data_IF_217352858434
#
_entry.id   IF_217352858434
#
_cell.length_a   1.000
_cell.length_b   1.000
_cell.length_c   1.000
_cell.angle_alpha   90.00
_cell.angle_beta   90.00
_cell.angle_gamma   90.00
#
_symmetry.space_group_name_H-M   'P 1'
#
loop_
_entity.id
_entity.type
_entity.pdbx_description
1 polymer ?
#
# COMPACT_ATOMS: atom_id res chain seq x y z
N UNK A 1 -2.51 18.48 -7.43
CA UNK A 1 -3.94 18.07 -6.23
C UNK A 1 -3.95 19.43 -5.22
N UNK A 2 -4.60 20.30 -4.87
CA UNK A 2 -4.45 21.10 -3.86
C UNK A 2 -5.09 20.46 -2.39
N UNK A 3 -4.54 19.81 -1.45
CA UNK A 3 -4.83 19.08 -0.59
C UNK A 3 -4.76 19.12 0.63
N UNK A 4 -5.40 19.19 1.62
CA UNK A 4 -5.31 19.54 3.49
C UNK A 4 -5.86 18.65 3.94
N UNK A 5 -5.46 18.72 5.01
CA UNK A 5 -5.76 17.96 5.98
C UNK A 5 -6.37 19.15 7.87
N UNK A 6 -7.26 18.34 8.32
CA UNK A 6 -8.08 18.83 9.33
C UNK A 6 -8.78 18.04 10.54
N UNK A 7 -7.81 19.16 11.56
CA UNK A 7 -8.15 18.24 12.95
C UNK A 7 -8.61 18.91 14.08
N UNK A 8 -9.71 18.64 14.04
CA UNK A 8 -10.14 19.07 16.10
C UNK A 8 -9.58 18.97 16.87
N UNK A 9 -9.02 17.46 17.22
CA UNK A 9 -7.76 16.96 18.30
C UNK A 9 -6.67 17.71 18.07
N UNK A 10 -6.44 18.43 17.40
CA UNK A 10 -4.77 19.35 17.40
C UNK A 10 -3.99 18.05 16.76
N UNK A 11 -2.55 18.70 17.05
CA UNK A 11 -1.15 17.87 16.56
C UNK A 11 -1.15 16.97 16.47
N UNK A 12 -0.69 16.35 15.62
CA UNK A 12 -0.33 14.73 16.02
C UNK A 12 1.41 14.96 16.45
N UNK A 13 1.94 13.72 17.24
CA UNK A 13 3.19 13.55 17.21
C UNK A 13 4.30 14.15 16.16
N UNK A 14 5.55 15.38 16.70
CA UNK A 14 6.28 15.67 15.61
C UNK A 14 6.79 14.98 14.67
N UNK A 15 7.16 13.69 14.73
CA UNK A 15 7.34 13.07 13.87
C UNK A 15 6.44 12.50 12.70
N UNK A 16 5.38 11.99 13.21
CA UNK A 16 4.01 12.03 12.06
C UNK A 16 3.64 13.45 11.91
N UNK A 17 3.59 14.29 12.06
CA UNK A 17 3.17 15.74 11.83
C UNK A 17 3.82 16.13 10.27
N UNK A 18 5.22 16.05 11.07
CA UNK A 18 6.36 15.94 9.50
C UNK A 18 6.21 15.56 8.46
N UNK A 19 5.49 13.89 8.86
CA UNK A 19 5.58 12.52 7.59
C UNK A 19 3.92 12.91 7.04
N UNK A 20 3.16 13.89 7.97
CA UNK A 20 2.37 14.20 7.20
C UNK A 20 2.45 15.48 6.27
N UNK A 21 3.31 16.36 6.50
CA UNK A 21 3.15 17.10 5.89
C UNK A 21 3.92 16.67 4.14
N UNK A 22 5.32 16.14 4.49
CA UNK A 22 6.20 15.21 3.25
C UNK A 22 4.77 14.61 2.79
N UNK A 23 3.90 14.04 3.23
CA UNK A 23 2.61 13.39 2.30
C UNK A 23 2.10 14.09 1.50
N UNK A 24 1.40 15.03 2.10
CA UNK A 24 0.62 15.67 1.64
C UNK A 24 1.20 16.78 0.25
N UNK A 25 2.77 17.18 0.51
CA UNK A 25 3.61 17.33 -1.02
C UNK A 25 3.71 16.63 -1.78
N UNK A 26 3.82 15.39 -1.42
CA UNK A 26 3.68 14.41 -2.63
C UNK A 26 2.57 14.29 -3.43
N UNK A 27 1.33 14.39 -2.38
CA UNK A 27 0.34 14.24 -3.82
C UNK A 27 -0.13 15.67 -4.31
N UNK A 28 0.14 16.82 -3.81
CA UNK A 28 0.24 18.19 -4.31
C UNK A 28 0.86 17.82 -5.41
N UNK A 29 1.99 17.11 -5.67
CA UNK A 29 2.78 16.96 -7.10
C UNK A 29 2.86 15.70 -7.97
N UNK A 30 1.76 14.80 -7.00
CA UNK A 30 1.93 13.46 -7.96
C UNK A 30 0.29 13.39 -8.44
N UNK A 31 -0.23 13.93 -8.22
CA UNK A 31 -1.84 14.02 -8.65
C UNK A 31 -2.48 14.84 -9.13
N UNK A 32 -2.98 14.73 -10.36
CA UNK A 32 -3.46 16.00 -11.37
C UNK A 32 -5.28 15.33 -11.48
N UNK A 33 -5.60 16.95 -10.93
CA UNK A 33 -7.09 16.56 -10.94
C UNK A 33 -8.05 17.90 -11.48
N UNK A 34 -8.99 18.15 -11.89
CA UNK A 34 -9.85 18.56 -12.32
C UNK A 34 -10.57 19.34 -10.68
N UNK A 35 -10.67 20.71 -11.10
CA UNK A 35 -11.70 21.14 -9.67
C UNK A 35 -12.90 20.61 -9.90
N UNK A 36 -13.74 20.75 -8.84
CA UNK A 36 -15.30 19.80 -8.50
C UNK A 36 -16.20 21.20 -9.12
N UNK A 37 -16.91 21.09 -9.96
CA UNK A 37 -18.23 21.87 -9.75
C UNK A 37 -19.02 22.14 -8.54
N UNK A 38 -18.56 21.10 -8.00
CA UNK A 38 -19.72 21.34 -6.78
C UNK A 38 -18.76 21.36 -5.35
N UNK A 39 -18.40 22.62 -4.87
CA UNK A 39 -17.12 22.92 -4.26
C UNK A 39 -18.34 22.62 -2.57
N UNK A 40 -17.15 21.72 -1.93
CA UNK A 40 -17.36 21.93 -0.23
C UNK A 40 -18.11 22.73 0.45
N UNK A 41 -18.77 22.88 1.19
CA UNK A 41 -19.84 23.53 1.73
C UNK A 41 -19.30 23.36 3.59
N UNK A 42 -19.16 24.15 4.50
CA UNK A 42 -19.29 23.62 5.88
C UNK A 42 -20.49 23.09 6.16
N UNK A 43 -21.55 23.03 5.73
CA UNK A 43 -23.51 22.38 5.51
C UNK A 43 -22.51 20.67 5.41
N UNK A 44 -21.58 20.66 4.39
CA UNK A 44 -21.52 19.04 4.22
C UNK A 44 -20.61 18.56 5.53
N UNK A 45 -19.85 19.30 6.00
CA UNK A 45 -19.39 18.61 7.05
C UNK A 45 -19.85 18.46 7.90
N UNK A 46 -20.37 19.21 8.66
CA UNK A 46 -21.64 19.14 9.48
C UNK A 46 -22.50 18.15 9.13
N UNK A 47 -22.78 17.69 8.32
CA UNK A 47 -23.90 16.74 7.65
C UNK A 47 -22.80 14.90 7.53
N UNK A 48 -21.77 15.21 7.02
CA UNK A 48 -21.19 13.86 6.74
C UNK A 48 -20.19 13.66 7.83
N UNK A 49 -20.00 14.32 9.20
CA UNK A 49 -18.53 14.49 9.84
C UNK A 49 -19.58 15.17 11.11
N UNK A 50 -20.93 15.01 11.95
CA UNK A 50 -21.27 15.49 12.76
C UNK A 50 -20.49 16.40 14.21
N UNK A 51 -19.45 15.17 14.21
CA UNK A 51 -18.73 15.75 15.30
C UNK A 51 -17.89 17.14 15.45
N UNK A 52 -17.53 17.39 14.08
CA UNK A 52 -17.30 18.70 13.79
C UNK A 52 -17.74 19.98 14.23
N UNK A 53 -19.06 19.46 14.52
CA UNK A 53 -20.01 20.39 15.21
C UNK A 53 -19.23 21.48 16.61
N UNK A 54 -18.77 20.28 17.06
CA UNK A 54 -18.46 20.56 18.57
C UNK A 54 -16.86 21.22 18.40
N UNK A 55 -16.30 21.58 17.61
CA UNK A 55 -14.80 22.45 17.43
C UNK A 55 -15.22 24.03 17.06
N UNK A 56 -14.69 24.93 17.90
CA UNK A 56 -14.65 25.89 17.90
C UNK A 56 -13.43 26.68 17.01
N UNK A 57 -12.40 25.75 16.86
CA UNK A 57 -11.22 25.66 15.94
C UNK A 57 -10.60 24.80 15.74
N UNK A 58 -10.16 24.19 14.54
CA UNK A 58 -9.30 23.48 14.17
C UNK A 58 -8.32 23.60 13.74
N UNK A 59 -6.53 22.57 13.69
CA UNK A 59 -5.61 22.77 12.93
C UNK A 59 -5.80 22.21 11.89
N UNK A 60 -5.43 23.46 10.72
CA UNK A 60 -5.32 23.07 9.27
C UNK A 60 -4.02 22.54 8.68
N UNK A 61 -3.63 21.37 8.21
CA UNK A 61 -2.27 20.94 7.78
C UNK A 61 -2.36 21.03 6.39
N UNK A 62 -1.25 21.99 5.51
CA UNK A 62 -1.58 21.74 4.28
C UNK A 62 0.21 21.19 3.95
N UNK A 63 0.34 21.16 2.26
CA UNK A 63 2.16 20.62 1.82
C UNK A 63 2.71 21.95 2.58
N UNK A 64 2.36 23.69 2.83
CA UNK A 64 3.45 24.35 2.84
C UNK A 64 3.43 25.12 4.48
N UNK A 65 2.33 25.04 4.81
CA UNK A 65 1.62 25.47 5.95
C UNK A 65 0.95 24.32 7.02
N UNK A 66 0.78 24.99 8.05
CA UNK A 66 0.17 24.54 9.79
C UNK A 66 -0.26 25.91 10.47
N UNK A 67 -1.36 25.73 10.40
CA UNK A 67 -2.29 27.19 11.58
C UNK A 67 -3.38 26.11 12.00
N UNK A 68 -3.94 26.69 13.08
CA UNK A 68 -5.04 27.42 13.83
C UNK A 68 -6.02 27.94 13.45
N UNK A 69 -7.55 27.52 12.71
CA UNK A 69 -8.30 28.48 12.77
C UNK A 69 -9.53 28.36 12.55
N UNK A 70 -10.10 29.20 12.75
CA UNK A 70 -11.68 29.19 13.17
C UNK A 70 -12.63 27.89 12.60
N UNK A 71 -13.41 26.85 12.99
CA UNK A 71 -13.83 26.83 12.42
C UNK A 71 -15.10 27.05 11.10
N UNK A 72 -15.92 28.52 11.62
CA UNK A 72 -16.31 28.88 10.51
C UNK A 72 -15.28 29.91 8.88
N UNK A 73 -14.20 29.51 9.36
CA UNK A 73 -13.10 30.19 8.38
C UNK A 73 -12.79 28.85 7.68
N UNK A 74 -13.30 27.92 7.81
CA UNK A 74 -12.57 26.93 6.72
C UNK A 74 -13.73 27.26 5.32
N UNK A 75 -14.38 27.85 5.02
CA UNK A 75 -14.78 28.19 3.98
C UNK A 75 -13.82 28.51 2.96
N UNK A 76 -13.03 29.62 3.22
CA UNK A 76 -11.98 29.74 2.02
C UNK A 76 -10.94 28.40 1.72
N UNK A 77 -11.08 27.58 2.85
CA UNK A 77 -9.62 26.61 2.57
C UNK A 77 -10.70 25.15 1.89
N UNK A 78 -11.57 25.04 1.65
CA UNK A 78 -12.36 24.38 0.89
C UNK A 78 -12.53 25.04 -0.70
N UNK A 79 -13.64 25.75 -0.51
CA UNK A 79 -13.26 26.76 -1.67
C UNK A 79 -11.79 26.74 -2.87
N UNK A 80 -10.50 26.35 -2.08
CA UNK A 80 -9.75 26.41 -3.08
C UNK A 80 -8.92 24.93 -3.13
N UNK A 81 -9.35 23.97 -1.92
CA UNK A 81 -8.57 22.48 -1.73
C UNK A 81 -9.71 21.75 -2.93
N UNK A 82 -8.44 20.80 -3.57
CA UNK A 82 -9.01 19.70 -4.38
C UNK A 82 -9.81 18.92 -3.86
N UNK A 83 -9.08 18.29 -2.41
CA UNK A 83 -9.35 17.16 -1.55
C UNK A 83 -9.29 17.42 0.13
N UNK A 84 -9.71 17.06 0.73
CA UNK A 84 -9.93 17.30 2.37
C UNK A 84 -10.26 15.96 3.16
N UNK A 85 -8.81 15.62 3.56
CA UNK A 85 -9.10 14.47 5.10
C UNK A 85 -9.00 15.12 6.60
N UNK A 86 -10.55 14.79 6.94
CA UNK A 86 -10.74 15.34 8.10
C UNK A 86 -10.40 14.08 9.41
N UNK A 87 -9.60 14.67 10.77
CA UNK A 87 -9.30 13.73 11.01
C UNK A 87 -10.52 13.56 12.42
N UNK A 88 -10.99 12.15 12.48
CA UNK A 88 -12.14 11.82 13.31
C UNK A 88 -11.60 11.26 14.41
N UNK A 89 -12.48 11.56 15.61
CA UNK A 89 -11.95 10.27 16.59
C UNK A 89 -12.10 8.32 16.52
N UNK A 90 -11.23 8.03 16.48
CA UNK A 90 -11.42 6.52 16.66
C UNK A 90 -11.89 5.80 17.56
N UNK A 91 -12.63 4.74 17.58
CA UNK A 91 -13.30 3.73 18.30
C UNK A 91 -12.38 2.56 19.19
N UNK A 92 -12.03 3.27 20.56
CA UNK A 92 -10.68 2.96 21.32
C UNK A 92 -11.26 1.43 21.51
N UNK A 93 -11.66 0.71 21.30
CA UNK A 93 -11.88 -0.70 21.19
C UNK A 93 -11.52 -1.56 20.37
N UNK A 94 -11.61 -0.87 19.16
CA UNK A 94 -11.16 -1.38 17.81
C UNK A 94 -9.75 -1.20 17.85
N UNK A 95 -9.29 0.15 18.25
CA UNK A 95 -8.12 -0.11 18.40
C UNK A 95 -7.43 -1.40 19.06
N UNK A 96 -8.23 -1.51 20.62
CA UNK A 96 -7.03 -2.90 21.30
C UNK A 96 -7.62 -4.15 20.47
N UNK A 97 -9.03 -4.32 19.73
CA UNK A 97 -8.92 -5.34 19.19
C UNK A 97 -8.18 -5.42 18.37
N UNK A 98 -7.35 -4.79 17.37
CA UNK A 98 -6.99 -4.42 15.88
C UNK A 98 -5.60 -4.55 16.65
N UNK A 99 -4.43 -4.51 17.29
CA UNK A 99 -3.65 -4.26 17.16
C UNK A 99 -2.08 -3.90 16.44
N UNK A 100 -2.51 -4.10 15.56
CA UNK A 100 -1.56 -3.97 13.76
C UNK A 100 -2.40 -2.21 13.63
N UNK A 101 -3.69 -2.06 13.46
CA UNK A 101 -4.45 -0.99 12.94
C UNK A 101 -3.50 0.12 13.63
N UNK A 102 -2.77 1.11 12.46
CA UNK A 102 -2.62 2.22 13.24
C UNK A 102 -3.36 3.20 13.48
N UNK A 103 -4.06 3.27 11.47
CA UNK A 103 -4.92 4.41 10.38
C UNK A 103 -5.61 3.60 10.06
N UNK A 104 -6.67 4.47 9.71
CA UNK A 104 -8.03 4.03 8.65
C UNK A 104 -8.23 5.80 8.14
N UNK A 105 -8.62 5.05 6.62
CA UNK A 105 -9.40 6.05 5.97
C UNK A 105 -10.12 5.77 5.13
N UNK A 106 -11.51 7.10 4.69
CA UNK A 106 -12.22 6.29 3.91
C UNK A 106 -13.11 7.40 3.71
N UNK A 107 -13.24 7.50 2.00
CA UNK A 107 -13.86 8.08 1.31
C UNK A 107 -15.38 9.15 1.73
N UNK A 108 -15.41 10.09 1.58
CA UNK A 108 -17.11 11.10 1.52
C UNK A 108 -17.16 11.11 0.31
N UNK A 109 -18.27 10.90 -0.19
CA UNK A 109 -19.06 11.04 -1.53
C UNK A 109 -20.42 11.97 -1.40
N UNK A 110 -19.85 13.01 -1.85
CA UNK A 110 -20.98 14.35 -1.60
C UNK A 110 -21.90 13.79 -3.09
N UNK A 111 -21.29 13.33 -4.05
CA UNK A 111 -22.35 13.39 -5.60
C UNK A 111 -21.77 11.87 -5.87
N UNK A 112 -23.80 11.06 -6.41
CA UNK A 112 -22.97 9.93 -7.52
C UNK A 112 -22.10 9.95 -8.07
N UNK A 113 -21.39 9.36 -8.67
CA UNK A 113 -20.43 9.13 -9.60
C UNK A 113 -19.24 9.99 -9.76
N UNK A 114 -19.12 11.29 -8.77
CA UNK A 114 -18.10 12.09 -9.15
C UNK A 114 -17.13 11.76 -7.78
N UNK A 115 -16.07 12.53 -8.12
CA UNK A 115 -14.58 12.14 -7.04
C UNK A 115 -14.73 12.98 -5.90
N UNK A 116 -14.58 11.85 -4.63
CA UNK A 116 -14.40 12.30 -3.45
C UNK A 116 -13.87 13.71 -3.03
N UNK A 117 -14.45 14.30 -2.46
CA UNK A 117 -14.15 15.39 -2.42
C UNK A 117 -13.09 16.06 -0.66
N UNK A 118 -13.68 14.30 0.11
CA UNK A 118 -13.56 14.78 0.99
C UNK A 118 -12.95 13.28 1.56
N UNK A 119 -12.89 12.95 2.78
CA UNK A 119 -12.31 11.96 3.52
C UNK A 119 -12.04 12.23 4.81
N UNK A 120 -12.51 11.13 5.54
CA UNK A 120 -12.04 10.48 7.15
C UNK A 120 -11.49 9.82 7.11
N UNK A 121 -10.02 10.33 8.51
CA UNK A 121 -9.09 9.25 8.72
C UNK A 121 -9.23 9.76 10.32
N UNK A 122 -9.13 8.20 10.79
CA UNK A 122 -8.56 8.00 12.22
C UNK A 122 -7.45 7.10 12.43
N UNK A 123 -7.09 7.63 13.46
CA UNK A 123 -5.71 7.27 13.83
C UNK A 123 -5.93 6.80 15.25
N UNK A 124 -4.94 5.07 15.57
CA UNK A 124 -4.87 4.62 16.77
C UNK A 124 -3.33 4.65 17.29
N UNK A 125 -3.42 5.89 17.96
CA UNK A 125 -1.93 5.99 18.24
C UNK A 125 -1.07 5.62 19.45
N UNK A 126 -2.22 4.44 20.40
CA UNK A 126 -1.62 3.44 21.51
C UNK A 126 -0.92 2.17 20.25
N UNK A 127 -0.98 2.23 18.97
CA UNK A 127 -0.69 0.86 18.51
C UNK A 127 0.29 1.37 17.47
N UNK A 128 0.76 2.30 17.79
CA UNK A 128 2.50 3.55 17.74
C UNK A 128 3.57 1.94 17.50
N UNK A 129 4.01 1.76 16.39
CA UNK A 129 4.85 1.10 16.20
C UNK A 129 6.42 1.26 16.72
N UNK A 130 6.45 2.86 16.96
CA UNK A 130 7.34 3.38 17.31
C UNK A 130 7.55 3.27 19.09
N UNK A 131 6.37 3.39 19.82
CA UNK A 131 6.46 3.09 20.93
C UNK A 131 7.08 1.48 21.45
N UNK A 132 7.06 0.92 20.72
CA UNK A 132 7.93 -0.62 20.70
C UNK A 132 9.15 -0.76 20.52
N UNK A 133 9.14 0.19 19.10
CA UNK A 133 10.53 0.20 18.70
C UNK A 133 11.36 1.20 17.71
N UNK A 134 11.68 2.63 18.73
CA UNK A 134 11.85 3.68 18.77
C UNK A 134 12.64 4.02 17.44
N UNK A 135 13.43 3.03 16.98
CA UNK A 135 14.29 2.93 16.12
C UNK A 135 13.82 2.77 14.79
N UNK A 136 12.62 2.40 14.41
CA UNK A 136 12.56 2.64 13.19
C UNK A 136 11.89 3.63 12.45
N UNK A 137 12.13 4.05 11.17
CA UNK A 137 12.28 5.05 10.54
C UNK A 137 10.93 5.84 10.78
N UNK A 138 11.09 7.04 10.74
CA UNK A 138 9.77 8.23 10.58
C UNK A 138 9.24 8.10 9.37
N UNK A 139 10.06 7.72 8.01
CA UNK A 139 9.31 7.71 6.53
C UNK A 139 8.24 6.34 6.70
N UNK A 140 8.10 5.10 7.99
CA UNK A 140 7.19 4.41 7.87
C UNK A 140 5.45 5.32 7.96
N UNK A 141 5.60 6.39 8.54
CA UNK A 141 4.49 7.07 8.87
C UNK A 141 3.99 8.07 7.56
N UNK A 142 5.36 8.30 6.45
CA UNK A 142 5.07 8.74 5.28
C UNK A 142 4.43 8.04 4.53
N UNK A 143 4.26 6.92 4.24
CA UNK A 143 4.33 5.49 3.78
C UNK A 143 2.65 5.26 4.45
N UNK A 144 2.31 5.20 5.70
CA UNK A 144 1.05 5.36 6.14
C UNK A 144 0.22 6.21 5.49
N UNK A 145 0.36 7.60 5.91
CA UNK A 145 -0.34 8.66 5.56
C UNK A 145 -0.61 8.79 4.16
N UNK A 146 0.14 8.21 2.69
CA UNK A 146 0.30 8.10 1.73
C UNK A 146 -1.06 6.44 1.71
N UNK A 147 -0.86 5.63 2.31
CA UNK A 147 -1.63 4.53 2.05
C UNK A 147 -3.24 4.90 2.61
N UNK A 148 -3.53 5.38 3.66
CA UNK A 148 -4.73 6.01 4.05
C UNK A 148 -5.05 6.95 3.01
N UNK A 149 -4.70 8.31 2.73
CA UNK A 149 -4.98 9.19 1.33
C UNK A 149 -5.26 8.57 0.66
N UNK A 150 -4.28 7.40 0.25
CA UNK A 150 -5.54 6.58 -1.26
C UNK A 150 -6.83 6.11 -1.02
N UNK A 151 -6.83 5.42 0.34
CA UNK A 151 -8.41 4.88 0.14
C UNK A 151 -9.53 5.78 0.47
N UNK A 152 -8.91 7.14 1.37
CA UNK A 152 -9.49 8.48 1.05
C UNK A 152 -10.16 8.88 -0.20
N UNK A 153 -9.03 8.52 -1.37
CA UNK A 153 -9.65 8.92 -2.96
C UNK A 153 -9.90 7.64 -3.56
N UNK A 154 -10.31 6.68 -2.57
CA UNK A 154 -11.22 6.02 -3.39
C UNK A 154 -10.98 4.62 -3.64
N UNK A 155 -9.24 3.97 -3.24
CA UNK A 155 -8.59 3.28 -3.81
C UNK A 155 -9.08 2.08 -3.45
N UNK A 156 -9.32 1.15 -4.32
CA UNK A 156 -9.90 -0.32 -3.52
C UNK A 156 -11.56 -0.01 -3.23
N UNK A 157 -12.03 0.99 -2.83
CA UNK A 157 -13.04 1.33 -2.00
C UNK A 157 -14.46 1.89 -2.89
N UNK A 158 -14.38 2.65 -4.00
CA UNK A 158 -15.06 2.95 -5.13
C UNK A 158 -14.98 2.40 -6.20
N UNK A 159 -15.92 1.24 -6.53
CA UNK A 159 -15.59 0.61 -7.41
C UNK A 159 -17.36 0.59 -7.98
N UNK A 160 -17.95 0.75 -9.39
CA UNK A 160 -19.11 0.39 -9.95
C UNK A 160 -19.72 -0.87 -9.87
N UNK A 161 -20.36 -1.19 -9.39
CA UNK A 161 -20.98 -2.20 -8.54
C UNK A 161 -22.03 -3.11 -9.55
N UNK A 162 -22.41 -2.60 -10.67
CA UNK A 162 -22.97 -3.06 -11.57
C UNK A 162 -23.03 -4.23 -12.33
N UNK A 163 -21.39 -4.99 -11.53
CA UNK A 163 -21.01 -6.55 -11.77
C UNK A 163 -20.59 -6.06 -13.18
N UNK A 164 -20.23 -5.30 -13.91
CA UNK A 164 -19.32 -5.32 -15.38
C UNK A 164 -17.94 -5.29 -15.33
N UNK A 165 -17.61 -5.17 -13.61
CA UNK A 165 -16.07 -5.40 -13.38
C UNK A 165 -15.58 -6.51 -12.32
N UNK A 166 -16.73 -6.77 -11.46
CA UNK A 166 -16.29 -8.00 -10.41
C UNK A 166 -16.09 -8.79 -11.00
N UNK A 167 -14.41 -8.82 -10.37
CA UNK A 167 -13.83 -10.38 -10.62
C UNK A 167 -13.63 -11.07 -9.52
N UNK A 168 -14.60 -12.35 -10.26
CA UNK A 168 -14.62 -13.25 -9.40
C UNK A 168 -13.48 -14.30 -8.41
N UNK A 169 -13.70 -14.42 -7.18
CA UNK A 169 -12.38 -14.55 -6.87
C UNK A 169 -12.26 -16.98 -7.35
N UNK A 170 -10.86 -17.00 -7.41
CA UNK A 170 -10.44 -18.07 -7.44
C UNK A 170 -10.32 -19.12 -6.57
N UNK A 171 -11.04 -20.28 -6.45
CA UNK A 171 -10.34 -21.58 -5.80
C UNK A 171 -9.28 -21.75 -6.06
N UNK A 172 -7.78 -22.18 -5.35
CA UNK A 172 -6.49 -22.71 -5.18
C UNK A 172 -6.55 -23.73 -3.68
N UNK A 173 -5.51 -24.28 -4.22
CA UNK A 173 -4.84 -25.13 -3.02
C UNK A 173 -3.37 -24.56 -2.81
N UNK A 174 -3.40 -23.97 -1.68
CA UNK A 174 -2.06 -23.44 -1.26
C UNK A 174 -1.26 -24.50 -0.19
N UNK A 175 -0.13 -24.89 -0.82
CA UNK A 175 0.52 -25.91 -0.15
C UNK A 175 1.80 -25.44 0.78
N UNK A 176 1.85 -26.24 1.98
CA UNK A 176 3.08 -25.40 2.84
C UNK A 176 3.85 -26.12 2.68
N UNK A 177 5.26 -26.26 3.82
CA UNK A 177 6.48 -26.32 3.58
C UNK A 177 6.73 -28.15 3.60
N UNK A 178 5.70 -28.88 4.15
CA UNK A 178 5.86 -30.63 4.12
C UNK A 178 4.76 -30.76 2.62
N UNK A 179 4.40 -29.99 1.68
CA UNK A 179 3.86 -29.95 0.27
C UNK A 179 2.26 -30.24 1.13
N UNK A 180 1.62 -30.27 2.26
CA UNK A 180 0.59 -30.50 2.63
C UNK A 180 -0.44 -29.40 1.63
N UNK A 181 -1.42 -29.68 1.03
CA UNK A 181 -2.09 -28.34 0.28
C UNK A 181 -3.36 -27.96 1.67
N UNK A 182 -3.95 -26.93 1.18
CA UNK A 182 -4.71 -26.61 1.98
C UNK A 182 -6.07 -25.37 0.56
N UNK A 183 -7.06 -25.75 1.09
CA UNK A 183 -8.00 -24.65 0.29
C UNK A 183 -8.07 -23.66 0.43
N UNK A 184 -7.67 -22.28 -0.79
CA UNK A 184 -7.56 -21.36 -0.43
C UNK A 184 -8.67 -20.34 -1.77
N UNK A 185 -8.83 -19.23 -1.30
CA UNK A 185 -9.37 -18.24 -2.19
C UNK A 185 -9.14 -17.37 -2.29
N UNK A 186 -8.27 -16.92 -3.62
CA UNK A 186 -7.69 -16.26 -4.43
C UNK A 186 -8.65 -15.17 -4.77
N UNK A 187 -8.05 -13.49 -4.30
CA UNK A 187 -9.02 -12.87 -4.61
C UNK A 187 -8.68 -11.73 -5.70
N UNK A 188 -9.05 -11.05 -6.79
CA UNK A 188 -8.87 -10.05 -7.15
C UNK A 188 -9.55 -8.77 -7.04
N UNK A 189 -8.57 -7.86 -7.26
CA UNK A 189 -9.24 -5.98 -7.66
C UNK A 189 -10.59 -5.97 -8.87
N UNK A 190 -11.33 -5.71 -8.20
CA UNK A 190 -12.37 -5.03 -9.43
C UNK A 190 -11.72 -4.09 -9.94
N UNK A 191 -12.00 -3.81 -11.11
CA UNK A 191 -11.49 -2.65 -12.24
C UNK A 191 -10.08 -2.52 -12.18
N UNK A 192 -9.19 -3.82 -12.56
CA UNK A 192 -7.88 -3.55 -12.79
C UNK A 192 -7.02 -3.46 -14.02
N UNK A 193 -8.42 -3.23 -15.40
CA UNK A 193 -7.81 -3.44 -16.25
C UNK A 193 -6.39 -2.56 -16.92
N UNK A 194 -6.10 -1.15 -16.15
CA UNK A 194 -4.90 -0.57 -16.66
C UNK A 194 -4.11 -1.03 -15.66
N UNK A 195 -3.97 -1.54 -14.23
CA UNK A 195 -3.10 -2.22 -13.30
C UNK A 195 -2.75 -3.26 -14.09
N UNK A 196 -3.67 -4.33 -14.96
CA UNK A 196 -3.34 -5.55 -15.35
C UNK A 196 -2.49 -5.48 -16.30
N UNK A 197 -2.55 -4.60 -17.56
CA UNK A 197 -1.52 -3.91 -17.97
C UNK A 197 0.21 -4.05 -17.33
N UNK A 198 0.47 -3.30 -16.55
CA UNK A 198 1.54 -3.10 -15.37
C UNK A 198 1.77 -4.51 -14.85
N UNK A 199 0.90 -5.22 -14.14
CA UNK A 199 1.14 -6.56 -13.87
C UNK A 199 1.66 -7.37 -14.58
N UNK A 200 1.22 -7.56 -15.48
CA UNK A 200 1.91 -8.72 -16.40
C UNK A 200 3.11 -8.20 -17.06
N UNK A 201 3.38 -6.90 -17.37
CA UNK A 201 4.31 -6.68 -17.70
C UNK A 201 5.63 -6.75 -16.33
N UNK A 202 5.63 -6.01 -14.99
CA UNK A 202 6.32 -6.69 -14.13
C UNK A 202 6.77 -7.71 -13.74
N UNK A 203 5.48 -8.67 -13.49
CA UNK A 203 5.60 -10.03 -13.51
C UNK A 203 6.26 -10.98 -14.34
N UNK A 204 5.99 -10.54 -15.57
CA UNK A 204 6.44 -11.40 -16.99
C UNK A 204 5.59 -12.81 -17.14
N UNK A 205 4.33 -12.55 -16.74
CA UNK A 205 2.72 -12.80 -17.37
C UNK A 205 1.81 -12.71 -17.82
N UNK A 206 2.01 -13.03 -19.00
CA UNK A 206 0.88 -12.19 -19.88
C UNK A 206 -0.37 -13.11 -20.25
N UNK A 207 -0.35 -14.09 -18.98
CA UNK A 207 -2.05 -14.64 -18.80
C UNK A 207 -2.55 -14.63 -17.68
N UNK A 208 -1.61 -13.73 -16.90
CA UNK A 208 -2.37 -12.67 -15.86
C UNK A 208 -4.02 -12.76 -15.59
N UNK A 209 -4.86 -12.91 -14.75
CA UNK A 209 -5.75 -13.04 -14.47
C UNK A 209 -6.42 -11.64 -14.23
N UNK A 210 -6.03 -11.56 -13.20
CA UNK A 210 -5.99 -10.07 -12.72
C UNK A 210 -5.03 -9.64 -11.68
N UNK A 211 -4.92 -8.53 -10.95
CA UNK A 211 -4.53 -7.99 -9.61
C UNK A 211 -4.67 -8.65 -8.85
N UNK A 212 -4.16 -9.50 -7.91
CA UNK A 212 -4.37 -10.45 -6.68
C UNK A 212 -4.82 -9.14 -5.48
N UNK A 213 -5.62 -9.29 -4.87
CA UNK A 213 -6.51 -8.72 -3.41
C UNK A 213 -6.30 -8.90 -2.45
N UNK A 214 -5.86 -8.55 -1.38
CA UNK A 214 -5.67 -9.07 -0.04
C UNK A 214 -7.50 -9.35 0.36
N UNK A 215 -7.86 -10.33 0.61
CA UNK A 215 -9.07 -11.18 1.49
C UNK A 215 -10.36 -10.64 0.24
N UNK A 216 -11.29 -10.75 0.75
CA UNK A 216 -12.30 -10.97 0.08
C UNK A 216 -12.95 -9.06 -0.23
N UNK A 217 -12.38 -8.29 0.86
CA UNK A 217 -12.48 -6.69 0.89
C UNK A 217 -11.97 -6.38 -0.31
N UNK A 218 -11.12 -7.08 -1.22
CA UNK A 218 -10.57 -6.30 -2.34
C UNK A 218 -9.93 -5.33 -2.15
N UNK A 219 -9.58 -4.71 -1.21
CA UNK A 219 -9.34 -2.96 -0.75
C UNK A 219 -7.73 -2.52 -0.94
N UNK A 220 -7.14 -3.86 -0.82
CA UNK A 220 -5.70 -3.55 -0.53
C UNK A 220 -5.22 -4.57 -1.67
N UNK A 221 -3.99 -4.78 -1.93
CA UNK A 221 -2.81 -5.66 -2.67
C UNK A 221 -2.56 -6.65 -1.94
N UNK A 222 -2.89 -7.78 -3.02
CA UNK A 222 -2.18 -9.01 -1.69
C UNK A 222 -1.07 -9.28 -1.14
N UNK A 223 -0.21 -9.31 -0.37
CA UNK A 223 0.82 -9.10 0.46
C UNK A 223 1.92 -10.22 -0.32
N UNK A 224 1.52 -11.12 -0.29
CA UNK A 224 2.14 -12.08 -1.11
C UNK A 224 2.97 -12.03 -2.37
N UNK A 225 1.52 -11.47 -3.15
CA UNK A 225 2.08 -11.02 -4.55
C UNK A 225 2.89 -9.45 -4.50
N UNK A 226 2.62 -8.95 -3.55
CA UNK A 226 3.15 -7.31 -4.14
C UNK A 226 4.10 -7.18 -2.95
N UNK A 227 4.19 -7.41 -1.38
CA UNK A 227 5.30 -6.96 -0.85
C UNK A 227 5.09 -5.96 0.16
N UNK A 228 6.24 -5.06 -0.50
CA UNK A 228 6.81 -3.91 -0.14
C UNK A 228 6.15 -2.80 -1.32
N UNK A 229 4.64 -3.13 -1.67
CA UNK A 229 4.05 -2.07 -2.20
C UNK A 229 3.33 -1.53 -1.18
N UNK A 230 3.46 -0.43 -1.45
CA UNK A 230 2.44 0.79 -0.86
C UNK A 230 1.00 0.55 -0.53
N UNK A 231 0.02 -0.30 -1.38
CA UNK A 231 -1.07 -0.35 -0.73
C UNK A 231 -1.33 -1.93 -0.45
N UNK A 232 -0.13 -2.46 -0.39
CA UNK A 232 -0.68 -4.08 0.61
C UNK A 232 -0.82 -3.41 2.31
N UNK A 233 -1.96 -4.69 2.82
CA UNK A 233 -2.36 -4.20 3.96
C UNK A 233 -1.10 -4.20 5.43
N UNK A 234 0.15 -4.76 4.94
CA UNK A 234 1.04 -4.57 5.84
C UNK A 234 2.26 -3.62 5.42
N UNK A 235 2.56 -2.32 5.37
CA UNK A 235 3.44 -1.63 5.69
C UNK A 235 4.84 -2.17 6.01
N UNK A 236 6.16 -2.36 5.15
CA UNK A 236 7.13 -2.83 5.70
C UNK A 236 7.87 -1.65 6.09
N UNK A 237 8.76 -1.74 7.28
CA UNK A 237 9.14 -0.99 8.46
C UNK A 237 10.01 0.22 7.69
N UNK A 238 10.53 0.27 6.22
CA UNK A 238 11.26 0.84 5.43
C UNK A 238 11.06 1.80 4.37
N UNK A 239 10.83 1.13 3.52
CA UNK A 239 10.40 1.81 1.82
C UNK A 239 9.23 1.15 1.29
N UNK A 240 8.15 1.46 1.64
CA UNK A 240 6.71 0.94 0.62
C UNK A 240 6.41 1.92 -0.84
N UNK A 241 6.52 1.18 -1.79
CA UNK A 241 6.57 1.66 -3.07
C UNK A 241 4.84 1.73 -3.83
N UNK A 242 4.73 3.46 -4.36
CA UNK A 242 4.24 3.74 -4.88
C UNK A 242 4.25 2.73 -6.53
N UNK A 243 3.75 2.00 -6.86
CA UNK A 243 4.27 1.23 -8.45
C UNK A 243 3.36 1.50 -9.49
N UNK A 244 3.58 1.29 -10.47
CA UNK A 244 2.71 1.16 -11.84
C UNK A 244 1.44 0.29 -11.51
N UNK A 245 1.24 -0.64 -10.78
CA UNK A 245 0.22 -1.07 -10.58
C UNK A 245 -0.85 -0.57 -9.77
N UNK A 246 -0.27 -0.10 -8.73
CA UNK A 246 -0.96 1.23 -8.14
C UNK A 246 -1.45 2.61 -8.77
N UNK A 247 -0.37 2.92 -9.55
CA UNK A 247 -1.02 4.36 -10.01
C UNK A 247 -2.06 3.49 -11.35
N UNK A 248 -2.54 2.14 -11.90
CA UNK A 248 -3.22 1.93 -12.89
C UNK A 248 -4.73 1.77 -12.25
N UNK A 249 -4.65 1.29 -11.00
CA UNK A 249 -5.97 1.26 -9.93
C UNK A 249 -6.48 2.69 -9.68
N UNK A 250 -5.23 3.40 -9.19
CA UNK A 250 -5.85 4.73 -8.84
C UNK A 250 -6.46 5.66 -10.40
N UNK A 251 -5.85 5.79 -11.40
CA UNK A 251 -6.29 5.91 -12.65
C UNK A 251 -7.68 5.49 -13.05
N UNK A 252 -8.03 4.41 -12.46
CA UNK A 252 -9.19 3.53 -13.18
C UNK A 252 -10.34 3.51 -11.79
N UNK A 253 -10.00 4.39 -10.75
CA UNK A 253 -10.87 4.41 -9.73
C UNK A 253 -11.84 5.67 -10.20
N UNK A 254 -12.75 5.43 -10.99
CA UNK A 254 -13.95 6.35 -11.32
C UNK A 254 -15.23 5.72 -11.41
N UNK A 255 -16.12 6.51 -11.20
CA UNK A 255 -17.64 5.84 -11.96
C UNK A 255 -17.81 6.61 -13.16
N UNK A 256 -18.81 6.65 -14.05
CA UNK A 256 -19.13 7.36 -15.31
C UNK A 256 -17.86 7.26 -16.45
N UNK A 257 -18.21 8.30 -16.83
CA UNK A 257 -17.02 8.64 -18.48
C UNK A 257 -15.89 8.83 -18.46
N UNK A 258 -15.41 9.71 -17.32
CA UNK A 258 -14.41 10.44 -16.64
C UNK A 258 -13.45 10.10 -15.97
N UNK A 259 -12.13 10.11 -16.14
CA UNK A 259 -11.36 9.49 -15.58
C UNK A 259 -11.02 10.80 -13.64
N UNK A 260 -10.83 10.46 -12.87
CA UNK A 260 -10.67 11.43 -12.10
C UNK A 260 -9.66 11.96 -11.45
N UNK A 261 -8.46 11.09 -11.91
CA UNK A 261 -6.84 11.39 -10.99
C UNK A 261 -6.33 11.26 -12.55
N UNK A 262 -5.40 11.68 -12.95
CA UNK A 262 -4.54 11.65 -13.18
C UNK A 262 -3.02 11.76 -12.92
N UNK A 263 -2.16 10.78 -12.81
CA UNK A 263 -0.86 10.88 -12.60
C UNK A 263 0.14 11.48 -13.19
N UNK A 264 0.83 12.33 -12.24
CA UNK A 264 2.05 13.37 -12.67
C UNK A 264 3.41 11.93 -12.99
N UNK A 265 3.41 10.97 -14.48
CA UNK A 265 4.46 10.38 -14.62
C UNK A 265 5.76 10.83 -14.54
N UNK A 266 5.97 12.21 -14.63
CA UNK A 266 7.81 12.34 -14.37
C UNK A 266 7.82 12.52 -12.97
N UNK A 267 6.82 12.72 -12.21
CA UNK A 267 7.17 12.99 -10.72
C UNK A 267 7.24 11.62 -10.29
N UNK A 268 6.08 10.30 -10.44
CA UNK A 268 5.79 9.38 -10.13
C UNK A 268 7.18 8.34 -10.36
N UNK A 269 7.69 8.74 -11.57
CA UNK A 269 8.99 7.58 -12.24
C UNK A 269 10.44 6.87 -11.70
N UNK A 270 10.60 7.94 -10.92
CA UNK A 270 11.57 7.78 -9.57
C UNK A 270 11.37 6.91 -8.85
N UNK A 271 10.24 7.10 -7.95
CA UNK A 271 9.73 5.63 -7.63
C UNK A 271 9.31 4.68 -7.90
N UNK A 272 7.95 4.83 -9.01
CA UNK A 272 7.55 3.98 -9.26
C UNK A 272 8.43 2.60 -9.68
N UNK A 273 9.56 3.11 -10.85
CA UNK A 273 10.72 2.06 -11.12
C UNK A 273 11.29 1.34 -10.45
N UNK A 274 11.29 1.67 -8.72
CA UNK A 274 12.25 1.38 -8.14
C UNK A 274 11.40 0.04 -8.08
N UNK A 275 10.26 -0.36 -7.99
CA UNK A 275 10.03 -1.49 -7.80
C UNK A 275 10.57 -3.04 -8.51
N UNK A 276 10.72 -3.91 -7.55
CA UNK A 276 11.11 -4.84 -7.73
C UNK A 276 10.64 -6.32 -7.29
N UNK A 277 9.78 -6.07 -6.36
CA UNK A 277 9.28 -7.83 -5.85
C UNK A 277 9.11 -8.49 -6.96
N UNK A 278 8.91 -9.69 -7.00
CA UNK A 278 8.10 -10.45 -7.78
C UNK A 278 8.63 -10.15 -9.27
N UNK A 279 9.42 -9.05 -9.30
CA UNK A 279 9.64 -8.73 -11.07
C UNK A 279 9.78 -9.68 -11.92
N UNK A 280 9.38 -10.28 -13.18
CA UNK A 280 10.10 -11.39 -14.16
C UNK A 280 9.37 -12.88 -13.37
N UNK A 281 9.09 -12.83 -12.02
CA UNK A 281 8.72 -14.18 -11.66
C UNK A 281 8.03 -15.33 -12.16
N UNK A 282 7.06 -14.47 -13.06
CA UNK A 282 6.19 -15.74 -14.27
C UNK A 282 5.33 -16.06 -13.77
N UNK A 283 3.88 -16.81 -14.48
CA UNK A 283 2.76 -17.16 -14.09
C UNK A 283 2.71 -18.33 -12.47
N UNK A 284 3.57 -18.99 -12.64
CA UNK A 284 3.89 -19.56 -11.30
C UNK A 284 3.77 -19.20 -9.98
N UNK A 285 4.44 -18.09 -9.66
CA UNK A 285 4.71 -17.11 -8.38
C UNK A 285 3.15 -16.39 -8.68
N UNK A 286 2.68 -16.21 -9.28
CA UNK A 286 1.33 -16.26 -9.36
C UNK A 286 -0.25 -16.57 -9.04
N UNK A 287 0.68 -17.98 -9.39
CA UNK A 287 -0.66 -19.41 -9.75
C UNK A 287 -0.78 -19.78 -8.45
N UNK A 288 0.62 -20.20 -8.14
CA UNK A 288 0.80 -21.57 -6.82
C UNK A 288 1.50 -20.36 -5.71
N UNK A 289 1.28 -21.51 -4.50
CA UNK A 289 2.19 -21.00 -2.91
C UNK A 289 3.82 -21.06 -3.06
N UNK A 290 4.25 -19.75 -2.38
CA UNK A 290 5.67 -19.84 -2.49
C UNK A 290 6.29 -20.96 -2.76
N UNK A 291 6.29 -22.36 -1.54
CA UNK A 291 6.95 -23.14 -1.85
C UNK A 291 7.28 -24.17 -2.90
N UNK A 292 5.79 -23.98 -3.50
CA UNK A 292 5.80 -24.54 -5.34
C UNK A 292 6.84 -23.99 -5.95
N UNK A 293 6.62 -22.23 -5.86
CA UNK A 293 7.62 -21.75 -6.97
C UNK A 293 8.80 -21.63 -6.69
N UNK A 294 8.78 -21.63 -5.21
CA UNK A 294 10.18 -22.14 -4.93
C UNK A 294 10.99 -23.32 -5.80
N UNK A 295 10.19 -24.50 -5.00
CA UNK A 295 10.63 -25.55 -5.41
C UNK A 295 10.83 -25.90 -7.53
N UNK A 296 9.57 -25.11 -7.61
CA UNK A 296 9.67 -25.33 -9.51
C UNK A 296 10.86 -24.57 -10.18
N UNK A 297 11.12 -23.30 -9.06
CA UNK A 297 12.72 -22.30 -9.62
C UNK A 297 13.66 -23.42 -8.87
N UNK A 298 13.66 -23.71 -8.37
CA UNK A 298 15.27 -24.41 -8.39
C UNK A 298 15.05 -25.86 -9.12
N UNK A 299 14.53 -26.25 -9.34
CA UNK A 299 14.32 -27.64 -10.43
C UNK A 299 14.69 -27.03 -11.77
N UNK A 300 13.63 -26.24 -12.15
CA UNK A 300 13.38 -25.67 -13.90
C UNK A 300 14.46 -24.40 -14.40
N UNK A 301 14.75 -23.64 -13.30
CA UNK A 301 15.86 -22.77 -13.55
C UNK A 301 16.53 -22.22 -12.17
N UNK A 302 17.67 -23.00 -12.00
CA UNK A 302 18.75 -23.03 -11.37
C UNK A 302 20.05 -21.48 -10.88
N UNK A 303 19.74 -20.51 -11.64
CA UNK A 303 20.22 -19.63 -11.86
C UNK A 303 19.40 -18.51 -11.93
N UNK A 304 18.03 -18.84 -11.38
CA UNK A 304 16.93 -17.89 -11.27
C UNK A 304 16.94 -17.10 -10.09
N UNK A 305 16.95 -15.96 -9.77
CA UNK A 305 17.49 -15.18 -8.46
C UNK A 305 15.62 -14.89 -8.10
N UNK A 306 15.16 -15.39 -6.90
CA UNK A 306 13.65 -15.18 -6.75
C UNK A 306 13.82 -14.69 -4.77
N UNK A 307 14.78 -13.72 -4.36
CA UNK A 307 14.27 -12.80 -3.62
C UNK A 307 13.52 -12.08 -3.82
N UNK A 308 12.61 -11.98 -2.63
CA UNK A 308 13.39 -12.11 -0.91
C UNK A 308 13.11 -13.80 -0.58
N UNK A 309 12.65 -14.78 -1.43
CA UNK A 309 12.11 -15.65 -1.21
C UNK A 309 14.21 -16.65 -0.62
N UNK A 310 14.36 -17.24 -0.12
CA UNK A 310 15.24 -18.06 0.39
C UNK A 310 14.83 -19.45 -0.85
N UNK A 311 16.19 -19.57 -1.36
CA UNK A 311 16.58 -20.61 -2.48
C UNK A 311 17.76 -20.89 -2.49
N UNK A 312 18.12 -22.73 -2.80
CA UNK A 312 18.84 -23.20 -3.03
C UNK A 312 19.81 -22.49 -4.41
N UNK A 313 19.14 -21.61 -5.31
CA UNK A 313 19.94 -20.59 -5.77
C UNK A 313 20.46 -19.64 -6.01
N UNK A 314 20.20 -19.49 -4.53
CA UNK A 314 21.01 -18.35 -3.70
C UNK A 314 22.26 -18.63 -3.03
N UNK A 315 22.83 -20.14 -2.98
CA UNK A 315 24.39 -20.32 -1.90
C UNK A 315 25.64 -19.71 -2.89
N UNK A 316 25.43 -19.16 -3.47
CA UNK A 316 26.79 -18.22 -3.99
C UNK A 316 26.48 -16.83 -4.30
N UNK A 317 25.56 -16.30 -3.55
CA UNK A 317 24.98 -14.90 -4.28
C UNK A 317 25.21 -14.07 -2.97
N UNK A 318 25.70 -12.91 -3.24
CA UNK A 318 25.35 -11.67 -2.13
C UNK A 318 24.61 -10.86 -2.82
N UNK A 319 24.30 -9.81 -1.66
CA UNK A 319 23.39 -8.69 -1.84
C UNK A 319 24.22 -7.25 -1.92
N UNK A 320 24.04 -6.31 -2.40
CA UNK A 320 25.22 -4.83 -2.17
C UNK A 320 23.57 -3.87 -2.48
N UNK A 321 24.16 -2.83 -1.43
CA UNK A 321 23.05 -2.24 -1.25
C UNK A 321 23.66 -1.12 -2.47
N UNK A 322 22.87 0.00 -3.10
CA UNK A 322 22.91 1.14 -4.37
C UNK A 322 24.32 1.43 -4.20
N UNK A 323 25.38 2.51 -4.61
CA UNK A 323 26.53 2.90 -4.73
C UNK A 323 27.25 2.24 -3.49
N UNK A 324 26.83 1.24 -2.85
CA UNK A 324 28.45 0.13 -2.24
C UNK A 324 28.83 -0.93 -2.85
N UNK A 325 30.24 -0.61 -2.51
CA UNK A 325 31.29 -1.84 -3.25
C UNK A 325 30.86 -3.20 -2.20
N UNK A 326 30.33 -2.66 -1.14
CA UNK A 326 29.91 -3.90 0.32
C UNK A 326 29.47 -5.14 -0.16
N UNK A 327 29.93 -6.45 0.15
CA UNK A 327 28.66 -7.10 -0.48
C UNK A 327 28.64 -7.85 1.04
N UNK A 328 27.33 -8.60 0.86
CA UNK A 328 26.47 -9.41 1.95
C UNK A 328 26.66 -10.66 1.32
N UNK A 329 27.11 -11.64 1.95
CA UNK A 329 26.38 -12.95 1.69
C UNK A 329 24.80 -13.57 1.64
N UNK A 330 24.46 -13.85 0.62
CA UNK A 330 22.92 -14.63 1.49
C UNK A 330 23.34 -15.98 1.54
N UNK A 331 22.73 -16.19 2.60
CA UNK A 331 22.73 -17.13 3.69
C UNK A 331 21.49 -18.19 3.87
N UNK A 332 21.15 -19.30 3.79
CA UNK A 332 20.55 -20.11 3.56
C UNK A 332 20.45 -20.00 5.59
N UNK A 333 21.03 -19.43 6.35
CA UNK A 333 20.60 -19.92 8.04
C UNK A 333 20.13 -18.35 7.86
N UNK A 334 20.21 -17.34 6.99
CA UNK A 334 19.58 -16.22 7.21
C UNK A 334 18.00 -16.12 7.23
N UNK A 335 17.16 -17.67 7.14
CA UNK A 335 16.00 -17.63 6.25
C UNK A 335 15.03 -17.28 7.60
N UNK A 336 14.06 -16.60 7.21
CA UNK A 336 12.66 -16.51 8.51
C UNK A 336 11.30 -17.08 7.67
N UNK A 337 10.83 -17.78 8.29
CA UNK A 337 9.41 -17.94 8.18
C UNK A 337 8.37 -16.63 8.22
N UNK A 338 7.86 -16.30 7.00
CA UNK A 338 7.53 -14.97 7.37
C UNK A 338 6.21 -14.76 6.83
N UNK A 339 4.79 -14.60 7.69
CA UNK A 339 3.49 -14.44 6.93
C UNK A 339 3.78 -14.00 5.93
N UNK A 340 2.51 -14.62 5.22
CA UNK A 340 2.47 -13.88 3.45
C UNK A 340 0.83 -13.71 2.79
N UNK A 341 0.00 -14.19 4.06
CA UNK A 341 -1.37 -13.87 3.44
C UNK A 341 -2.47 -13.84 4.86
N UNK A 342 -3.06 -12.94 5.02
CA UNK A 342 -3.87 -12.39 6.27
C UNK A 342 -4.61 -14.01 6.44
N UNK A 343 -4.94 -14.10 7.83
CA UNK A 343 -5.16 -15.07 8.30
C UNK A 343 -4.60 -16.28 8.76
N UNK A 344 -5.41 -17.75 9.19
CA UNK A 344 -4.74 -18.72 9.33
C UNK A 344 -6.09 -19.81 8.74
N UNK A 345 -5.56 -20.66 8.13
CA UNK A 345 -6.31 -21.80 7.94
C UNK A 345 -7.45 -22.76 8.30
N UNK A 346 -8.10 -23.33 8.51
CA UNK A 346 -9.21 -24.11 8.75
C UNK A 346 -8.55 -24.94 10.25
N UNK A 347 -7.46 -25.31 10.25
CA UNK A 347 -6.44 -25.32 11.37
C UNK A 347 -5.79 -24.76 11.98
N UNK A 348 -5.64 -23.65 12.17
CA UNK A 348 -5.19 -22.55 12.68
C UNK A 348 -3.70 -22.47 12.08
N UNK A 349 -3.21 -22.97 10.94
CA UNK A 349 -1.67 -22.40 10.25
C UNK A 349 -1.67 -21.37 9.48
N UNK A 350 -0.76 -20.71 10.10
CA UNK A 350 -0.28 -19.08 9.67
C UNK A 350 0.15 -19.97 8.27
N UNK A 351 -0.01 -19.10 6.97
CA UNK A 351 0.36 -19.68 5.89
C UNK A 351 2.17 -18.22 5.47
N UNK A 352 2.61 -19.07 5.38
CA UNK A 352 4.46 -18.54 5.71
C UNK A 352 5.31 -18.99 4.59
N UNK A 353 5.94 -18.11 4.43
CA UNK A 353 7.22 -18.20 2.97
C UNK A 353 8.42 -18.58 3.87
N UNK A 354 9.44 -18.63 3.49
CA UNK A 354 10.87 -18.86 3.75
C UNK A 354 11.51 -17.26 2.93
N UNK A 355 11.50 -16.40 3.76
CA UNK A 355 12.05 -15.29 3.23
C UNK A 355 13.93 -14.68 4.17
N UNK A 356 14.54 -14.26 3.17
CA UNK A 356 15.60 -13.53 3.32
C UNK A 356 15.73 -12.06 4.39
N UNK A 357 16.18 -12.70 5.89
CA UNK A 357 16.27 -11.78 7.22
C UNK A 357 17.26 -11.05 6.73
N UNK A 358 16.48 -9.72 7.11
CA UNK A 358 17.71 -8.03 6.86
C UNK A 358 17.87 -7.70 5.52
N UNK A 359 17.18 -8.26 4.56
CA UNK A 359 17.78 -7.76 2.73
C UNK A 359 16.67 -6.27 2.96
N UNK A 360 17.81 -5.45 2.64
CA UNK A 360 17.53 -4.18 2.51
C UNK A 360 16.73 -3.64 1.75
N UNK A 361 16.20 -3.09 1.89
CA UNK A 361 15.00 -2.14 1.02
C UNK A 361 15.06 -1.97 -0.48
N UNK A 362 16.27 -1.54 -0.65
CA UNK A 362 16.96 -1.40 -2.32
C UNK A 362 18.43 -2.30 -2.11
N UNK A 363 18.72 -3.11 -2.97
CA UNK A 363 19.55 -4.29 -2.67
C UNK A 363 19.70 -4.48 -5.01
N UNK A 364 20.88 -4.81 -4.85
CA UNK A 364 21.36 -5.45 -6.21
C UNK A 364 21.33 -6.88 -5.60
N UNK A 365 21.58 -8.03 -6.12
CA UNK A 365 21.72 -9.51 -6.23
C UNK A 365 22.96 -9.58 -7.25
N UNK A 366 23.98 -9.91 -6.67
CA UNK A 366 25.29 -10.41 -7.24
C UNK A 366 26.10 -11.71 -6.89
N UNK A 367 27.02 -12.33 -8.23
CA UNK A 367 27.22 -13.52 -7.65
C UNK A 367 28.65 -13.29 -6.24
N UNK A 368 28.22 -13.58 -5.27
CA UNK A 368 29.38 -13.77 -5.04
C UNK A 368 31.03 -14.19 -5.34
N UNK A 369 31.69 -12.87 -4.76
CA UNK A 369 33.41 -13.30 -5.13
C UNK A 369 33.68 -14.74 -4.55
N UNK A 370 34.70 -15.45 -5.65
CA UNK A 370 34.84 -16.53 -5.23
C UNK A 370 36.22 -16.73 -3.79
N UNK A 371 36.06 -17.82 -2.89
CA UNK A 371 36.66 -17.44 -1.69
C UNK A 371 38.11 -17.11 -1.88
N UNK A 372 38.89 -16.42 -1.46
CA UNK A 372 40.65 -15.94 -1.61
C UNK A 372 41.21 -17.57 -1.40
N UNK A 373 42.03 -17.48 -2.59
CA UNK A 373 43.19 -18.85 -2.80
C UNK A 373 42.32 -19.74 -4.01
N UNK A 374 41.36 -19.39 -4.81
CA UNK A 374 40.59 -20.26 -5.46
C UNK A 374 41.85 -19.60 -7.10
#
# INVERSE_FOLDING_TARGET
MKIAVVSGYGSLEPEMQSQLQNSLNWFQSAFLVHKSSHPVQISDIYERIPEYQKFSSVLVQTPLHRQNIRIKDLKSLLEISDFTVFIVAQDPSRCIREPDLLAEALPIVLLPDTRPPLAVMSICLQNNPRHQNPQLDSRFYYDLFRHEILHGLGYGLIVDKTGLTDKPSEKMIWHGANGVGHPENRHFLDFDDFALKAGKEHFGCTNMKGISADGERKNHLNEYVFGNELMTTHLEPFVNIFSWISVGIIERTYNGEQQWYHINRTFISPEANQYSYGRNFGCVFLEKSCHEFIRFTEAKKPNFKIAPFCSRNHRNMCYKLPESQKLYKISDKGCEMRRVIEGTDNRGQQRECPIIKHLPPMYEIVQCPPPPGG
#
